data_IF_739671519561
#
_entry.id   IF_739671519561
#
_cell.length_a   1.000
_cell.length_b   1.000
_cell.length_c   1.000
_cell.angle_alpha   90.00
_cell.angle_beta   90.00
_cell.angle_gamma   90.00
#
_symmetry.space_group_name_H-M   'P 1'
#
loop_
_entity.id
_entity.type
_entity.pdbx_description
1 polymer ?
#
# COMPACT_ATOMS: atom_id res chain seq x y z
N UNK A 1 12.93 11.01 -30.05
CA UNK A 1 13.70 11.41 -28.73
C UNK A 1 12.95 11.81 -28.02
N UNK A 2 11.76 11.95 -27.58
CA UNK A 2 10.74 12.13 -26.60
C UNK A 2 10.43 10.91 -25.09
N UNK A 3 11.37 9.57 -25.66
CA UNK A 3 11.14 8.99 -24.38
C UNK A 3 12.91 8.56 -23.50
N UNK A 4 13.74 9.36 -24.09
CA UNK A 4 15.05 9.30 -23.09
C UNK A 4 14.90 10.51 -22.32
N UNK A 5 14.09 11.61 -21.93
CA UNK A 5 14.12 12.65 -21.30
C UNK A 5 12.78 12.59 -19.90
N UNK A 6 12.04 11.16 -20.19
CA UNK A 6 10.90 10.90 -19.24
C UNK A 6 11.65 10.42 -17.62
N UNK A 7 11.18 10.66 -16.86
CA UNK A 7 11.43 10.43 -15.46
C UNK A 7 10.76 9.15 -15.47
N UNK A 8 9.37 9.24 -15.71
CA UNK A 8 8.52 7.99 -15.33
C UNK A 8 8.65 7.11 -16.21
N UNK A 9 9.30 6.85 -17.00
CA UNK A 9 9.50 5.90 -18.54
C UNK A 9 10.62 5.27 -17.76
N UNK A 10 11.78 5.98 -17.72
CA UNK A 10 13.12 5.78 -16.76
C UNK A 10 12.90 4.87 -15.28
N UNK A 11 12.10 5.33 -14.52
CA UNK A 11 11.59 4.79 -13.67
C UNK A 11 10.56 3.78 -13.39
N UNK A 12 9.70 3.21 -14.19
CA UNK A 12 8.77 2.27 -14.79
C UNK A 12 9.58 1.04 -15.45
N UNK A 13 10.73 1.26 -16.13
CA UNK A 13 11.49 0.39 -16.53
C UNK A 13 12.29 0.19 -15.70
N UNK A 14 12.87 0.55 -14.50
CA UNK A 14 14.02 0.00 -13.39
C UNK A 14 15.43 0.67 -13.90
N UNK A 15 15.07 2.04 -14.45
CA UNK A 15 16.72 2.14 -15.23
C UNK A 15 17.49 3.40 -14.38
N UNK A 16 18.17 2.51 -13.51
CA UNK A 16 18.73 3.31 -11.95
C UNK A 16 19.67 4.60 -13.16
N UNK A 17 20.39 4.53 -14.00
CA UNK A 17 21.53 5.25 -14.30
C UNK A 17 20.83 6.20 -15.04
N UNK A 18 19.62 6.38 -15.99
CA UNK A 18 18.57 7.19 -15.86
C UNK A 18 18.06 7.73 -15.58
N UNK A 19 17.65 7.11 -14.65
CA UNK A 19 16.48 8.25 -13.10
C UNK A 19 18.21 9.33 -12.70
N UNK A 20 19.40 8.57 -12.40
CA UNK A 20 20.41 9.26 -11.75
C UNK A 20 20.93 10.78 -12.12
N UNK A 21 20.76 10.60 -13.92
CA UNK A 21 21.16 11.57 -15.06
C UNK A 21 19.98 12.59 -15.00
N UNK A 22 19.04 11.79 -15.03
CA UNK A 22 17.99 12.96 -15.30
C UNK A 22 17.70 13.95 -14.14
N UNK A 23 18.07 13.33 -12.92
CA UNK A 23 17.64 13.87 -11.66
C UNK A 23 19.11 14.90 -11.46
N UNK A 24 20.44 14.67 -12.28
CA UNK A 24 21.65 15.65 -12.41
C UNK A 24 21.64 16.57 -13.60
N UNK A 25 20.35 16.10 -14.25
CA UNK A 25 20.76 17.29 -15.73
C UNK A 25 19.36 18.59 -15.12
N UNK A 26 18.43 17.94 -14.38
CA UNK A 26 17.13 18.49 -14.42
C UNK A 26 16.94 18.92 -13.02
N UNK A 27 17.86 18.89 -11.66
CA UNK A 27 17.59 18.94 -10.34
C UNK A 27 16.78 17.95 -9.94
N UNK A 28 16.40 17.98 -8.30
CA UNK A 28 15.33 17.35 -7.70
C UNK A 28 14.16 17.47 -7.90
N UNK A 29 13.95 18.73 -8.36
CA UNK A 29 12.30 19.13 -8.60
C UNK A 29 11.64 18.42 -9.66
N UNK A 30 12.71 17.42 -10.75
CA UNK A 30 11.95 16.49 -11.56
C UNK A 30 11.00 15.67 -10.53
N UNK A 31 11.46 15.46 -9.57
CA UNK A 31 11.16 14.42 -8.58
C UNK A 31 9.18 14.78 -8.13
N UNK A 32 8.98 15.95 -7.81
CA UNK A 32 7.69 16.64 -7.80
C UNK A 32 7.09 17.04 -9.03
N UNK A 33 7.10 16.31 -9.97
CA UNK A 33 6.42 15.97 -11.43
C UNK A 33 5.05 15.62 -11.21
N UNK A 34 4.18 15.30 -11.63
CA UNK A 34 3.06 14.17 -11.56
C UNK A 34 2.93 13.57 -12.92
N UNK A 35 2.75 12.29 -13.04
CA UNK A 35 2.45 11.33 -14.33
C UNK A 35 0.99 11.66 -14.48
N UNK A 36 0.90 12.61 -15.99
CA UNK A 36 -0.30 13.37 -16.12
C UNK A 36 -1.38 12.18 -16.99
N UNK A 37 -0.43 10.93 -17.41
CA UNK A 37 -0.99 10.18 -17.97
C UNK A 37 -1.31 8.98 -17.32
N UNK A 38 -1.58 8.78 -15.87
CA UNK A 38 -2.12 8.05 -14.75
C UNK A 38 -3.30 9.00 -13.87
N UNK A 39 -4.06 8.02 -14.21
CA UNK A 39 -5.35 8.55 -12.69
C UNK A 39 -5.20 9.46 -11.46
N UNK A 40 -4.26 8.18 -11.21
CA UNK A 40 -3.66 8.85 -9.69
C UNK A 40 -2.40 9.88 -9.21
N UNK A 41 -2.00 9.94 -10.76
CA UNK A 41 -0.93 11.21 -10.91
C UNK A 41 -0.06 11.21 -9.65
N UNK A 42 0.59 9.96 -9.88
CA UNK A 42 1.53 9.62 -8.92
C UNK A 42 3.26 10.73 -8.84
N UNK A 43 3.78 10.76 -8.34
CA UNK A 43 5.47 11.07 -8.27
C UNK A 43 6.19 10.17 -8.57
N UNK A 44 7.43 10.42 -9.50
CA UNK A 44 8.52 9.23 -9.85
C UNK A 44 8.81 8.67 -8.84
N UNK A 45 8.72 9.47 -7.41
CA UNK A 45 9.16 8.59 -6.12
C UNK A 45 8.22 7.47 -6.06
N UNK A 46 6.68 7.89 -5.81
CA UNK A 46 5.79 6.86 -5.80
C UNK A 46 5.50 5.74 -6.87
N UNK A 47 6.18 5.95 -7.64
CA UNK A 47 6.10 5.26 -9.20
C UNK A 47 7.24 4.22 -8.84
N UNK A 48 8.31 4.33 -8.48
CA UNK A 48 9.37 3.68 -8.31
C UNK A 48 8.74 2.89 -6.91
N UNK A 49 8.30 3.15 -6.00
CA UNK A 49 7.95 2.28 -4.82
C UNK A 49 6.48 0.92 -5.11
N UNK A 50 5.63 1.66 -5.78
CA UNK A 50 4.72 1.07 -6.81
C UNK A 50 5.43 0.02 -7.67
N UNK A 51 6.31 -0.11 -7.83
CA UNK A 51 7.18 -1.20 -8.85
C UNK A 51 8.20 -2.22 -8.58
N UNK A 52 8.82 -1.40 -6.82
CA UNK A 52 9.45 -2.20 -5.78
C UNK A 52 10.90 -2.11 -6.35
N UNK A 53 11.54 -0.99 -6.73
CA UNK A 53 12.68 -0.27 -7.45
C UNK A 53 13.10 0.12 -6.02
N UNK A 54 13.39 -0.53 -5.48
CA UNK A 54 13.89 0.17 -4.60
C UNK A 54 15.48 1.00 -4.52
N UNK A 55 16.53 0.31 -5.53
CA UNK A 55 17.70 0.98 -5.82
C UNK A 55 17.34 2.33 -6.18
N UNK A 56 16.65 2.41 -6.82
CA UNK A 56 16.24 4.13 -7.62
C UNK A 56 15.33 4.99 -6.26
N UNK A 57 14.64 4.41 -5.14
CA UNK A 57 14.25 5.28 -4.49
C UNK A 57 15.27 5.59 -3.53
N UNK A 58 15.92 4.72 -2.97
CA UNK A 58 17.41 5.25 -2.62
C UNK A 58 17.95 6.47 -2.98
N UNK A 59 17.88 6.38 -4.05
CA UNK A 59 19.28 7.57 -5.23
C UNK A 59 18.30 8.95 -4.85
N UNK A 60 16.73 8.47 -4.95
CA UNK A 60 16.16 9.76 -4.84
C UNK A 60 15.23 10.16 -3.85
N UNK A 61 15.94 9.55 -2.55
CA UNK A 61 15.72 10.31 -0.87
C UNK A 61 17.32 10.16 -0.59
N UNK A 62 18.14 9.97 -1.12
CA UNK A 62 19.62 10.41 -0.76
C UNK A 62 20.02 11.41 -2.00
N UNK A 63 19.23 12.05 -2.08
CA UNK A 63 19.42 13.80 -3.15
C UNK A 63 17.94 14.55 -3.05
N UNK A 64 17.23 14.06 -2.76
CA UNK A 64 15.42 15.06 -2.70
C UNK A 64 15.44 15.28 -0.84
N UNK A 65 16.47 14.14 -0.01
CA UNK A 65 16.09 14.40 1.59
C UNK A 65 14.76 13.42 2.05
N UNK A 66 14.82 13.40 3.42
CA UNK A 66 13.15 12.75 4.25
C UNK A 66 11.96 13.35 3.58
N UNK A 67 12.24 14.97 3.51
CA UNK A 67 10.65 15.01 2.60
C UNK A 67 10.31 14.06 1.46
N UNK A 68 10.80 13.29 0.56
CA UNK A 68 10.17 12.83 -0.38
C UNK A 68 9.49 11.94 0.14
N UNK A 69 9.77 11.46 1.36
CA UNK A 69 8.75 10.39 1.99
C UNK A 69 7.00 10.89 2.08
N UNK A 70 7.11 12.18 2.45
CA UNK A 70 5.65 12.99 2.72
C UNK A 70 5.06 12.97 1.09
N UNK A 71 5.35 12.89 0.03
CA UNK A 71 4.86 12.90 -1.20
C UNK A 71 3.36 12.12 -1.41
N UNK A 72 2.46 12.60 -1.73
CA UNK A 72 1.04 12.29 -2.07
C UNK A 72 0.82 12.31 -3.53
N UNK A 73 -0.20 11.46 -4.22
CA UNK A 73 -0.68 11.53 -4.85
C UNK A 73 -2.03 12.07 -5.12
N UNK A 74 -2.87 12.11 -6.26
CA UNK A 74 -3.98 13.33 -6.02
C UNK A 74 -5.39 12.25 -5.30
N UNK A 75 -5.08 11.01 -4.88
CA UNK A 75 -5.90 10.43 -3.98
C UNK A 75 -5.41 10.60 -2.13
N UNK A 76 -4.52 11.14 -1.80
CA UNK A 76 -3.79 11.08 -0.77
C UNK A 76 -2.94 10.15 -0.35
N UNK A 77 -2.57 9.21 -1.39
CA UNK A 77 -1.95 7.90 -1.03
C UNK A 77 -0.14 8.14 -1.15
N UNK A 78 -0.06 7.88 -0.54
CA UNK A 78 1.81 7.53 -0.20
C UNK A 78 2.72 6.88 -0.75
N UNK A 79 3.77 6.87 -1.16
CA UNK A 79 4.81 5.57 -1.35
C UNK A 79 4.29 4.42 -0.84
N UNK A 80 4.21 4.30 0.44
CA UNK A 80 3.69 3.02 1.53
C UNK A 80 1.98 1.87 0.84
N UNK A 81 1.38 3.27 0.65
CA UNK A 81 0.23 2.88 0.24
C UNK A 81 0.60 1.76 -1.29
N UNK A 82 0.63 2.91 -2.10
CA UNK A 82 1.67 2.07 -3.39
C UNK A 82 2.01 0.57 -3.43
N UNK A 83 3.34 0.81 -2.63
CA UNK A 83 4.01 -0.39 -2.72
C UNK A 83 3.20 -1.56 -1.59
N UNK A 84 2.44 -1.66 -0.84
CA UNK A 84 1.80 -2.19 -0.46
C UNK A 84 0.41 -2.75 -1.65
N UNK A 85 -0.03 -2.12 -2.07
CA UNK A 85 -1.06 -2.50 -2.98
C UNK A 85 -0.17 -3.35 -4.42
N UNK A 86 1.13 -2.41 -4.52
CA UNK A 86 1.88 -3.36 -5.59
C UNK A 86 2.65 -4.81 -5.04
N UNK A 87 2.21 -5.23 -3.85
CA UNK A 87 2.88 -6.23 -3.15
C UNK A 87 4.38 -6.17 -2.75
N UNK A 88 4.99 -5.39 -3.34
CA UNK A 88 6.27 -5.09 -3.03
C UNK A 88 6.73 -4.96 -1.78
N UNK A 89 7.21 -5.82 -0.89
CA UNK A 89 7.62 -6.13 0.18
C UNK A 89 8.99 -5.25 0.44
N UNK A 90 9.94 -5.89 -0.63
CA UNK A 90 10.98 -4.90 -0.19
C UNK A 90 11.16 -3.27 -0.41
N UNK A 91 10.41 -2.73 -0.82
CA UNK A 91 9.87 -1.20 -0.83
C UNK A 91 9.33 -0.99 0.79
N UNK A 92 7.87 -1.48 0.64
CA UNK A 92 7.48 -1.80 2.04
C UNK A 92 8.32 -1.43 3.03
N UNK A 93 9.62 -2.87 3.47
CA UNK A 93 10.55 -2.98 4.44
C UNK A 93 11.35 -1.55 4.27
N UNK A 94 11.91 -0.84 3.13
CA UNK A 94 12.66 0.29 2.79
C UNK A 94 12.43 1.38 3.45
N UNK A 95 10.72 1.42 2.96
CA UNK A 95 9.95 3.08 3.79
C UNK A 95 10.13 3.08 4.88
N UNK A 96 9.49 1.93 5.78
CA UNK A 96 9.10 1.64 7.37
C UNK A 96 10.68 1.77 7.94
N UNK A 97 11.68 1.55 7.12
CA UNK A 97 13.02 1.60 7.78
C UNK A 97 13.68 3.45 7.90
N UNK A 98 13.23 3.78 6.81
CA UNK A 98 13.69 5.31 6.70
C UNK A 98 12.73 6.17 7.84
N UNK A 99 11.01 5.72 7.16
CA UNK A 99 10.08 6.47 8.64
C UNK A 99 9.04 5.39 9.02
N UNK A 100 9.03 4.83 9.90
CA UNK A 100 7.81 4.11 10.26
C UNK A 100 6.73 4.42 10.46
N UNK A 101 6.78 5.64 10.88
CA UNK A 101 5.34 6.52 11.02
C UNK A 101 4.55 6.51 9.81
N UNK A 102 4.82 6.72 8.41
CA UNK A 102 4.48 5.92 7.16
C UNK A 102 3.20 5.00 7.55
N UNK A 103 3.30 4.16 8.31
CA UNK A 103 2.27 3.43 8.73
C UNK A 103 0.83 3.74 9.15
N UNK A 104 1.04 5.15 9.65
CA UNK A 104 0.09 5.76 10.35
C UNK A 104 -0.82 6.72 9.16
N UNK A 105 -0.28 6.81 8.10
CA UNK A 105 -0.46 7.46 6.82
C UNK A 105 -2.09 7.01 5.93
N UNK A 106 -2.71 8.04 5.95
CA UNK A 106 -3.78 7.64 5.62
C UNK A 106 -4.44 8.43 3.98
N UNK A 107 -5.00 7.49 3.45
CA UNK A 107 -5.26 8.46 1.83
C UNK A 107 -6.67 8.81 2.02
N UNK A 108 -7.11 9.87 0.93
CA UNK A 108 -8.58 10.34 1.11
C UNK A 108 -9.90 9.55 1.36
N UNK A 109 -9.89 8.53 1.56
CA UNK A 109 -10.67 7.60 2.16
C UNK A 109 -10.51 7.16 3.35
N UNK A 110 -9.60 7.60 4.24
CA UNK A 110 -9.12 7.29 5.51
C UNK A 110 -8.06 5.73 5.16
N UNK A 111 -8.28 4.97 4.48
CA UNK A 111 -7.49 3.98 4.42
C UNK A 111 -6.05 4.30 4.55
N UNK A 112 -5.88 2.72 5.34
CA UNK A 112 -3.98 3.03 5.84
C UNK A 112 -3.41 1.74 4.26
N UNK A 113 -1.97 2.10 4.62
CA UNK A 113 -1.20 1.30 3.42
C UNK A 113 -1.94 -0.40 3.98
N UNK A 114 -2.05 -0.76 5.36
CA UNK A 114 -2.18 -2.33 5.79
C UNK A 114 -3.75 -2.32 4.72
N UNK A 115 -4.62 -1.81 4.98
CA UNK A 115 -5.79 -1.80 3.81
C UNK A 115 -5.71 -2.08 2.40
N UNK A 116 -4.50 -1.45 1.96
CA UNK A 116 -4.27 -1.74 0.43
C UNK A 116 -3.53 -3.41 0.26
N UNK A 117 -3.06 -3.62 1.03
CA UNK A 117 -1.72 -4.30 1.39
C UNK A 117 -3.13 -6.16 1.28
N UNK A 118 -4.46 -5.61 2.20
CA UNK A 118 -4.95 -6.89 1.80
C UNK A 118 -6.23 -6.67 1.08
N UNK A 119 -6.36 -5.91 0.37
CA UNK A 119 -6.85 -5.58 -0.85
C UNK A 119 -6.33 -6.17 -2.14
N UNK A 120 -4.87 -6.48 -2.06
CA UNK A 120 -4.16 -7.18 -2.94
C UNK A 120 -3.86 -8.73 -2.54
N UNK A 121 -4.41 -9.38 -1.47
CA UNK A 121 -3.75 -10.34 -0.62
C UNK A 121 -2.23 -10.47 -0.37
N UNK A 122 -1.21 -9.37 -0.12
CA UNK A 122 -0.16 -9.19 0.27
C UNK A 122 0.23 -9.67 1.60
N UNK A 123 -0.02 -10.92 1.99
CA UNK A 123 0.23 -11.31 3.43
C UNK A 123 1.46 -10.95 3.75
N UNK A 124 2.58 -11.10 2.75
CA UNK A 124 4.15 -10.68 3.56
C UNK A 124 3.69 -9.21 3.69
N UNK A 125 3.46 -8.89 3.25
CA UNK A 125 3.88 -7.02 3.54
C UNK A 125 2.74 -7.08 4.65
N UNK A 126 1.98 -7.66 4.69
CA UNK A 126 0.63 -7.70 5.93
C UNK A 126 1.89 -7.86 7.08
N UNK A 127 2.43 -8.91 7.00
CA UNK A 127 3.56 -9.65 8.25
C UNK A 127 4.74 -8.74 8.48
N UNK A 128 4.91 -7.67 7.13
CA UNK A 128 6.50 -7.01 7.75
C UNK A 128 5.33 -5.59 8.60
N UNK A 129 4.01 -4.92 7.84
CA UNK A 129 3.66 -4.04 8.94
C UNK A 129 2.71 -4.49 10.27
N UNK A 130 2.47 -5.78 10.73
CA UNK A 130 2.06 -6.35 11.75
C UNK A 130 3.32 -6.16 12.60
N UNK A 131 4.61 -6.25 12.25
CA UNK A 131 5.98 -6.54 12.52
C UNK A 131 6.03 -5.18 13.62
N UNK A 132 5.64 -4.24 13.06
CA UNK A 132 6.06 -2.38 13.46
C UNK A 132 5.15 -1.98 14.60
N UNK A 133 3.81 -2.11 13.83
CA UNK A 133 2.66 -1.46 14.28
C UNK A 133 1.84 -2.42 15.31
N UNK A 134 2.17 -4.22 14.96
CA UNK A 134 1.47 -5.06 15.93
C UNK A 134 -0.22 -4.77 15.17
N UNK A 135 -0.97 -5.24 16.14
CA UNK A 135 -2.30 -6.03 16.15
C UNK A 135 -3.16 -4.59 15.97
N UNK A 136 -2.93 -3.44 16.23
CA UNK A 136 -3.44 -2.14 16.48
C UNK A 136 -4.17 -2.39 15.10
N UNK A 137 -3.25 -2.52 13.89
CA UNK A 137 -3.65 -2.35 12.50
C UNK A 137 -5.09 -3.03 12.08
N UNK A 138 -5.53 -3.98 12.64
CA UNK A 138 -6.61 -5.27 12.33
C UNK A 138 -7.84 -4.63 12.65
N UNK A 139 -8.13 -3.78 13.70
CA UNK A 139 -8.87 -2.90 13.87
C UNK A 139 -9.30 -1.52 13.49
N UNK A 140 -8.30 -1.07 12.85
CA UNK A 140 -7.93 0.50 12.07
C UNK A 140 -9.59 0.07 11.01
N UNK A 141 -9.85 1.35 11.12
CA UNK A 141 -11.16 1.19 9.86
C UNK A 141 -10.99 2.49 8.95
N UNK A 142 -11.03 2.58 8.22
CA UNK A 142 -11.34 3.33 6.50
C UNK A 142 -12.67 4.37 6.85
N UNK A 143 -12.85 5.32 6.39
CA UNK A 143 -13.94 6.23 5.92
C UNK A 143 -15.40 5.36 6.10
N UNK A 144 -16.30 4.18 5.29
CA UNK A 144 -16.98 3.51 5.56
C UNK A 144 -17.01 2.26 6.81
N UNK A 145 -15.81 2.89 7.84
CA UNK A 145 -15.94 2.05 9.31
C UNK A 145 -15.60 0.25 8.69
N UNK A 146 -15.10 -0.06 7.45
CA UNK A 146 -14.43 -0.95 7.26
C UNK A 146 -12.71 -1.24 7.46
N UNK A 147 -12.74 -2.40 8.15
CA UNK A 147 -11.55 -2.65 8.56
C UNK A 147 -10.96 -3.74 7.36
N UNK A 148 -9.61 -3.78 7.42
CA UNK A 148 -8.95 -4.96 6.61
C UNK A 148 -9.54 -6.09 6.63
N UNK A 149 -10.32 -6.72 7.21
CA UNK A 149 -11.15 -8.06 7.03
C UNK A 149 -12.13 -7.61 6.54
N UNK A 150 -12.64 -6.66 6.45
CA UNK A 150 -13.99 -6.28 5.50
C UNK A 150 -13.37 -5.92 3.99
N UNK A 151 -11.97 -5.11 3.76
CA UNK A 151 -12.05 -5.12 2.24
C UNK A 151 -11.07 -6.68 2.20
N UNK A 152 -10.58 -7.58 2.61
CA UNK A 152 -9.88 -8.99 1.98
C UNK A 152 -11.38 -9.62 1.98
N UNK A 153 -12.24 -9.65 2.58
CA UNK A 153 -13.26 -10.67 2.26
C UNK A 153 -14.30 -9.91 1.15
N UNK A 154 -14.44 -8.89 0.75
CA UNK A 154 -14.98 -8.20 -0.02
C UNK A 154 -14.53 -8.51 -1.70
N UNK A 155 -13.08 -8.35 -1.52
CA UNK A 155 -12.31 -9.18 -2.54
C UNK A 155 -12.44 -10.27 -3.31
N UNK A 156 -12.52 -11.33 -2.07
CA UNK A 156 -11.75 -12.54 -2.73
C UNK A 156 -10.59 -13.09 -1.95
N UNK A 157 -10.42 -12.24 -0.95
CA UNK A 157 -8.51 -12.76 -0.37
C UNK A 157 -8.63 -13.26 0.81
N UNK A 158 -8.65 -15.02 0.29
CA UNK A 158 -8.68 -15.55 1.55
C UNK A 158 -7.42 -15.76 2.35
N UNK A 159 -6.00 -15.78 1.52
CA UNK A 159 -4.85 -15.77 2.26
C UNK A 159 -4.91 -14.17 3.41
N UNK A 160 -5.08 -13.63 3.04
CA UNK A 160 -5.01 -12.19 3.97
C UNK A 160 -6.26 -12.33 4.70
N UNK A 161 -7.67 -12.54 4.56
CA UNK A 161 -8.69 -13.14 5.42
C UNK A 161 -7.93 -14.22 6.37
N UNK A 162 -7.54 -15.43 6.13
CA UNK A 162 -6.99 -16.01 6.66
C UNK A 162 -5.82 -15.57 7.99
N UNK A 163 -5.28 -15.09 7.51
CA UNK A 163 -3.82 -14.40 8.21
C UNK A 163 -4.49 -12.98 8.99
N UNK A 164 -5.38 -12.60 8.62
CA UNK A 164 -5.82 -11.77 9.95
C UNK A 164 -6.77 -12.62 11.22
N UNK A 165 -7.48 -13.42 10.48
CA UNK A 165 -7.68 -14.17 11.44
C UNK A 165 -7.26 -15.08 12.04
N UNK A 166 -6.01 -15.45 11.70
CA UNK A 166 -4.91 -15.88 12.59
C UNK A 166 -4.33 -14.95 13.89
N UNK A 167 -4.08 -13.65 13.19
CA UNK A 167 -3.58 -12.63 14.21
C UNK A 167 -4.57 -12.14 15.22
N UNK A 168 -5.89 -11.82 14.84
CA UNK A 168 -7.06 -11.37 15.07
C UNK A 168 -7.94 -11.74 16.03
N UNK A 169 -8.25 -13.41 16.01
CA UNK A 169 -9.05 -14.21 15.91
C UNK A 169 -10.53 -13.72 15.66
N UNK A 170 -11.74 -14.95 15.91
CA UNK A 170 -12.95 -14.84 15.38
C UNK A 170 -13.84 -13.32 15.62
N UNK A 171 -12.85 -12.37 16.77
CA UNK A 171 -14.04 -11.25 17.15
C UNK A 171 -13.46 -10.74 15.55
N UNK A 172 -12.87 -10.59 15.12
CA UNK A 172 -12.78 -9.39 13.60
C UNK A 172 -14.31 -9.63 12.80
N UNK A 173 -14.49 -11.26 12.84
CA UNK A 173 -15.77 -11.47 11.75
C UNK A 173 -17.09 -10.49 12.62
N UNK A 174 -17.10 -10.09 13.55
CA UNK A 174 -18.28 -9.34 14.20
C UNK A 174 -18.16 -7.62 14.79
N UNK A 175 -16.95 -7.33 13.85
CA UNK A 175 -16.69 -6.01 13.55
C UNK A 175 -17.26 -5.35 12.76
N UNK A 176 -18.81 -4.40 12.80
CA UNK A 176 -19.08 -3.26 12.55
C UNK A 176 -18.62 -2.90 11.74
N UNK A 177 -19.02 -2.33 10.47
CA UNK A 177 -18.44 -1.59 9.59
C UNK A 177 -19.82 -0.02 9.78
N UNK A 178 -20.00 1.46 9.33
CA UNK A 178 -20.47 2.46 9.49
C UNK A 178 -22.22 1.94 8.86
N UNK A 179 -21.96 0.82 7.89
CA UNK A 179 -23.33 0.36 7.48
C UNK A 179 -24.64 -1.07 8.11
N UNK A 180 -23.39 -1.14 9.75
CA UNK A 180 -23.96 -2.42 10.20
C UNK A 180 -23.15 -3.79 9.59
N UNK A 181 -22.45 -3.67 8.54
CA UNK A 181 -22.43 -5.06 8.02
C UNK A 181 -20.94 -5.31 8.70
N UNK A 182 -21.30 -6.66 8.99
CA UNK A 182 -19.73 -7.33 9.32
C UNK A 182 -18.86 -8.07 8.43
N UNK A 183 -17.57 -8.23 8.23
CA UNK A 183 -16.79 -9.18 7.52
C UNK A 183 -17.48 -10.65 7.20
N UNK A 184 -17.90 -11.11 7.88
CA UNK A 184 -18.81 -12.43 7.98
C UNK A 184 -20.30 -12.13 7.29
N UNK A 185 -21.04 -11.21 7.25
CA UNK A 185 -22.15 -10.94 6.15
C UNK A 185 -21.53 -10.52 4.91
N UNK A 186 -20.28 -10.26 4.53
CA UNK A 186 -19.83 -9.86 3.14
C UNK A 186 -19.73 -11.47 2.29
N UNK A 187 -19.51 -12.14 3.13
CA UNK A 187 -19.87 -13.54 2.60
C UNK A 187 -20.86 -14.60 2.26
N UNK A 188 -21.65 -13.45 2.88
CA UNK A 188 -23.54 -14.32 2.67
C UNK A 188 -23.33 -14.99 0.97
N UNK A 189 -22.81 -13.96 0.24
CA UNK A 189 -23.40 -14.70 -1.31
C UNK A 189 -22.00 -15.36 -2.03
N UNK A 190 -21.11 -15.87 -1.39
CA UNK A 190 -19.95 -16.18 -1.49
C UNK A 190 -19.93 -17.63 -0.58
N UNK A 191 -20.52 -18.73 -1.04
CA UNK A 191 -19.99 -19.83 -0.08
C UNK A 191 -18.74 -20.68 -0.06
N UNK A 192 -18.12 -20.62 -0.95
CA UNK A 192 -16.47 -21.05 -0.98
C UNK A 192 -15.93 -20.23 0.23
N UNK A 193 -16.03 -19.02 0.13
CA UNK A 193 -15.20 -17.96 1.27
C UNK A 193 -15.74 -18.09 2.30
N UNK A 194 -16.95 -18.59 2.58
CA UNK A 194 -17.82 -18.63 3.68
C UNK A 194 -17.53 -20.03 4.43
N UNK A 195 -16.90 -20.76 3.74
CA UNK A 195 -16.94 -22.33 4.38
C UNK A 195 -14.87 -22.22 4.54
N UNK A 196 -14.16 -21.63 4.02
CA UNK A 196 -12.97 -21.46 4.05
C UNK A 196 -12.85 -20.83 5.37
N UNK A 197 -13.04 -19.64 5.68
CA UNK A 197 -13.36 -19.00 7.08
C UNK A 197 -14.35 -19.67 8.20
N UNK A 198 -15.11 -20.07 7.64
CA UNK A 198 -15.85 -20.86 9.01
C UNK A 198 -15.42 -21.56 10.08
N UNK A 199 -14.15 -22.28 9.58
CA UNK A 199 -13.21 -22.94 10.74
C UNK A 199 -12.68 -21.95 11.94
N UNK A 200 -12.55 -20.98 11.75
CA UNK A 200 -12.25 -19.50 12.60
C UNK A 200 -12.83 -19.42 13.39
N UNK A 201 -14.59 -19.35 13.04
CA UNK A 201 -15.42 -19.18 14.11
C UNK A 201 -15.61 -19.75 15.31
N UNK A 202 -14.80 -20.76 15.31
CA UNK A 202 -14.80 -22.22 16.65
C UNK A 202 -14.00 -21.65 17.76
#
# INVERSE_FOLDING_TARGET
MEGEDDIFEAVGAGELLAVTKLIDKHGVEILDRRDEDSSSKPTPFIAAATKGHVAIMKVMYDRYGPSILQQRDIGDQTALHWAAWGTKLAAVNQLLAWDPKLIDARDRTKRTAFHAAADHDAVDVMKAMCAIKGKDLLTETDDNGDTALHVALTMGHLAAAAQLLEWGGPQLLEIKNDEGVTPWDMTAEKPKMRKAIEKYKQ
#
